data_IF_542270654607
#
_entry.id   IF_542270654607
#
_cell.length_a   1.000
_cell.length_b   1.000
_cell.length_c   1.000
_cell.angle_alpha   90.00
_cell.angle_beta   90.00
_cell.angle_gamma   90.00
#
_symmetry.space_group_name_H-M   'P 1'
#
loop_
_entity.id
_entity.type
_entity.pdbx_description
1 polymer ?
#
# COMPACT_ATOMS: atom_id res chain seq x y z
N UNK A 1 4.84 8.57 -84.55
CA UNK A 1 5.36 9.32 -83.26
C UNK A 1 4.02 9.34 -81.84
N UNK A 2 4.40 9.01 -80.99
CA UNK A 2 4.32 9.50 -79.73
C UNK A 2 2.86 10.31 -79.64
N UNK A 3 2.55 9.97 -78.59
CA UNK A 3 2.46 9.63 -76.91
C UNK A 3 1.37 9.75 -76.28
N UNK A 4 1.37 8.40 -75.26
CA UNK A 4 1.19 8.44 -74.13
C UNK A 4 -0.44 8.86 -73.38
N UNK A 5 -1.25 7.78 -72.92
CA UNK A 5 -1.92 7.63 -72.01
C UNK A 5 -1.23 7.65 -70.65
N UNK A 6 -2.07 8.84 -69.85
CA UNK A 6 -1.60 8.81 -68.42
C UNK A 6 -3.27 8.69 -67.82
N UNK A 7 -4.14 7.95 -67.49
CA UNK A 7 -5.10 8.13 -66.84
C UNK A 7 -4.82 7.94 -65.41
N UNK A 8 -4.89 8.83 -64.57
CA UNK A 8 -3.82 8.42 -63.05
C UNK A 8 -5.39 8.24 -62.33
N UNK A 9 -5.33 7.03 -61.81
CA UNK A 9 -6.54 6.55 -60.78
C UNK A 9 -5.40 6.38 -59.99
N UNK A 10 -6.21 7.79 -58.97
CA UNK A 10 -5.85 8.22 -57.85
C UNK A 10 -6.48 6.67 -57.01
N UNK A 11 -6.13 6.12 -56.30
CA UNK A 11 -6.41 4.46 -55.70
C UNK A 11 -6.39 5.60 -54.50
N UNK A 12 -7.15 6.38 -54.06
CA UNK A 12 -7.19 6.51 -51.98
C UNK A 12 -7.49 5.29 -51.74
N UNK A 13 -6.15 4.76 -50.82
CA UNK A 13 -5.73 4.09 -49.66
C UNK A 13 -6.45 4.92 -48.48
N UNK A 14 -7.69 4.75 -48.22
CA UNK A 14 -8.31 4.75 -47.06
C UNK A 14 -7.51 3.62 -46.57
N UNK A 15 -6.68 3.77 -45.58
CA UNK A 15 -6.46 3.48 -44.58
C UNK A 15 -7.06 4.02 -43.57
N UNK A 16 -8.27 3.30 -43.56
CA UNK A 16 -9.16 3.25 -42.42
C UNK A 16 -7.84 3.03 -40.81
N UNK A 17 -6.78 3.92 -40.60
CA UNK A 17 -6.55 3.65 -39.67
C UNK A 17 -7.78 3.31 -38.26
N UNK A 18 -8.16 1.99 -38.22
CA UNK A 18 -8.79 1.33 -36.41
C UNK A 18 -7.97 2.08 -35.90
N UNK A 19 -8.40 3.22 -35.38
CA UNK A 19 -7.94 4.24 -34.16
C UNK A 19 -8.56 2.86 -32.89
N UNK A 20 -7.95 2.02 -32.77
CA UNK A 20 -8.50 1.41 -31.69
C UNK A 20 -8.89 1.85 -30.71
N UNK A 21 -10.10 2.11 -30.53
CA UNK A 21 -10.55 3.11 -29.65
C UNK A 21 -10.22 3.09 -28.22
N UNK A 22 -9.08 3.66 -27.98
CA UNK A 22 -8.23 3.35 -26.37
C UNK A 22 -9.38 4.21 -25.81
N UNK A 23 -10.08 3.32 -24.60
CA UNK A 23 -11.02 3.76 -23.78
C UNK A 23 -10.08 5.40 -23.08
N UNK A 24 -11.14 6.30 -23.36
CA UNK A 24 -10.67 7.89 -22.95
C UNK A 24 -9.84 7.61 -21.53
N UNK A 25 -10.18 6.29 -20.52
CA UNK A 25 -9.99 6.28 -19.55
C UNK A 25 -9.08 5.00 -18.97
N UNK A 26 -7.94 5.11 -18.72
CA UNK A 26 -7.04 4.09 -18.67
C UNK A 26 -8.08 3.13 -17.33
N UNK A 27 -7.12 1.77 -17.44
CA UNK A 27 -7.39 0.93 -16.58
C UNK A 27 -6.93 0.92 -15.60
N UNK A 28 -6.67 0.77 -14.37
CA UNK A 28 -6.05 0.55 -13.10
C UNK A 28 -6.20 -0.89 -12.30
N UNK A 29 -4.75 -1.21 -12.04
CA UNK A 29 -3.96 -1.98 -11.55
C UNK A 29 -3.73 -1.95 -10.17
N UNK A 30 -4.37 -1.77 -9.12
CA UNK A 30 -3.33 -1.84 -7.91
C UNK A 30 -3.30 -2.38 -6.99
N UNK A 31 -1.27 -2.86 -6.57
CA UNK A 31 -1.14 -3.74 -6.28
C UNK A 31 -0.47 -4.08 -5.00
N UNK A 32 -0.89 -4.01 -4.44
CA UNK A 32 -0.81 -4.11 -2.61
C UNK A 32 -0.56 -5.12 -2.04
N UNK A 33 0.58 -4.90 -1.17
CA UNK A 33 1.47 -5.92 -0.53
C UNK A 33 1.74 -5.22 1.27
N UNK A 34 1.61 -6.48 1.74
CA UNK A 34 1.09 -6.71 3.42
C UNK A 34 2.42 -7.18 4.03
N UNK A 35 2.78 -6.14 4.77
CA UNK A 35 4.66 -5.91 5.41
C UNK A 35 5.22 -6.36 4.56
N UNK A 36 5.72 -5.38 3.68
CA UNK A 36 6.55 -5.72 2.77
C UNK A 36 7.76 -4.10 3.05
N UNK A 37 8.66 -5.03 3.54
CA UNK A 37 9.94 -3.56 3.61
C UNK A 37 10.26 -2.91 2.90
N UNK A 38 10.82 -1.73 3.06
CA UNK A 38 11.18 -0.88 1.99
C UNK A 38 12.66 -1.52 1.42
N UNK A 39 13.30 -2.48 1.85
CA UNK A 39 14.46 -2.67 1.39
C UNK A 39 14.42 -4.34 0.73
N UNK A 40 12.92 -4.75 0.76
CA UNK A 40 13.11 -6.53 0.56
C UNK A 40 12.82 -6.30 -0.74
N UNK A 41 13.08 -5.41 -1.77
CA UNK A 41 13.02 -5.65 -3.43
C UNK A 41 14.97 -5.20 -3.82
N UNK A 42 14.76 -5.90 -4.83
CA UNK A 42 15.97 -6.12 -5.52
C UNK A 42 16.48 -4.38 -5.85
N UNK A 43 15.63 -3.64 -6.76
CA UNK A 43 16.05 -2.32 -6.53
C UNK A 43 16.24 -1.18 -5.55
N UNK A 44 15.41 -1.89 -4.48
CA UNK A 44 15.24 -1.38 -3.10
C UNK A 44 16.47 -1.42 -2.14
N UNK A 45 17.57 -2.22 -2.84
CA UNK A 45 18.77 -2.80 -1.45
C UNK A 45 18.69 -4.26 -0.88
N UNK A 46 17.60 -5.22 -1.48
CA UNK A 46 17.95 -6.33 -0.92
C UNK A 46 19.00 -7.40 -1.13
N UNK A 47 19.45 -7.74 -0.21
CA UNK A 47 21.03 -8.64 -0.77
C UNK A 47 20.73 -10.13 -0.72
N UNK A 48 19.34 -10.43 -0.52
CA UNK A 48 19.05 -12.06 -0.74
C UNK A 48 17.81 -12.35 -1.52
N UNK A 49 16.55 -11.32 -1.46
CA UNK A 49 15.56 -11.65 -2.12
C UNK A 49 15.67 -11.29 -3.18
N UNK A 50 15.30 -12.04 -4.13
CA UNK A 50 15.51 -11.95 -5.65
C UNK A 50 13.54 -11.72 -6.26
N UNK A 51 13.69 -10.59 -7.22
CA UNK A 51 12.10 -9.41 -7.31
C UNK A 51 12.33 -9.13 -8.76
N UNK A 52 13.06 -10.45 -9.89
CA UNK A 52 12.99 -9.92 -11.21
C UNK A 52 11.72 -9.07 -11.90
N UNK A 53 10.38 -9.42 -11.86
CA UNK A 53 9.65 -8.89 -12.17
C UNK A 53 9.16 -7.41 -11.73
N UNK A 54 9.13 -7.36 -10.52
CA UNK A 54 9.09 -6.05 -9.57
C UNK A 54 10.43 -5.20 -10.19
N UNK A 55 11.79 -5.81 -10.03
CA UNK A 55 12.61 -4.93 -10.31
C UNK A 55 12.72 -4.28 -12.06
N UNK A 56 11.26 -5.45 -13.02
CA UNK A 56 11.50 -4.64 -14.29
C UNK A 56 10.26 -3.60 -14.66
N UNK A 57 9.30 -3.96 -13.50
CA UNK A 57 7.86 -3.18 -13.07
C UNK A 57 9.00 -1.79 -12.85
N UNK A 58 9.87 -1.70 -11.69
CA UNK A 58 10.23 -0.40 -11.33
C UNK A 58 11.44 0.30 -12.54
N UNK A 59 12.20 -0.62 -13.44
CA UNK A 59 12.38 0.18 -14.68
C UNK A 59 11.93 0.96 -15.63
N UNK A 60 10.42 0.02 -15.96
CA UNK A 60 9.30 0.45 -16.26
C UNK A 60 8.47 1.82 -15.90
N UNK A 61 8.66 2.30 -14.66
CA UNK A 61 7.90 3.38 -13.83
C UNK A 61 8.34 3.98 -13.34
N UNK A 62 7.45 5.18 -12.93
CA UNK A 62 7.77 6.14 -12.13
C UNK A 62 8.22 5.84 -10.32
N UNK A 63 9.33 5.60 -9.87
CA UNK A 63 9.37 5.04 -8.15
C UNK A 63 9.54 6.58 -7.25
N UNK A 64 8.79 6.56 -6.47
CA UNK A 64 8.84 7.11 -5.26
C UNK A 64 9.69 7.30 -4.48
N UNK A 65 10.61 7.72 -3.86
CA UNK A 65 11.61 7.10 -2.87
C UNK A 65 11.68 7.39 -1.66
N UNK A 66 10.30 8.51 -1.64
CA UNK A 66 10.00 8.97 -0.56
C UNK A 66 8.43 8.82 -0.10
N UNK A 67 7.82 7.92 -0.67
CA UNK A 67 6.34 7.17 -0.38
C UNK A 67 6.41 6.72 0.51
N UNK A 68 4.81 6.97 1.66
CA UNK A 68 4.66 6.48 3.34
C UNK A 68 3.59 6.27 3.15
N UNK A 69 3.10 5.15 3.99
CA UNK A 69 1.95 4.33 4.17
C UNK A 69 0.98 5.93 5.07
N UNK A 70 -0.10 5.63 5.02
CA UNK A 70 -0.92 7.08 6.42
C UNK A 70 -0.69 6.36 7.74
N UNK A 71 -0.47 5.30 7.68
CA UNK A 71 0.01 4.65 9.45
C UNK A 71 1.02 3.40 9.44
N UNK A 72 1.74 3.42 10.43
CA UNK A 72 2.07 2.00 10.53
C UNK A 72 1.89 0.82 10.61
N UNK A 73 0.32 0.54 10.62
CA UNK A 73 -0.33 -0.92 10.31
C UNK A 73 -1.25 -0.95 9.61
N UNK A 74 -1.44 -1.86 8.99
CA UNK A 74 -2.06 -2.85 7.88
C UNK A 74 -3.53 -2.20 8.16
N UNK A 75 -4.28 -2.02 9.04
CA UNK A 75 -6.08 -1.70 9.31
C UNK A 75 -6.36 -0.47 8.87
N UNK A 76 -5.34 0.56 9.49
CA UNK A 76 -6.06 2.11 8.92
C UNK A 76 -5.04 2.88 7.86
N UNK A 77 -3.92 1.95 7.38
CA UNK A 77 -3.66 2.51 5.88
C UNK A 77 -4.52 1.62 4.64
N UNK A 78 -5.12 0.41 4.92
CA UNK A 78 -6.25 0.43 4.42
C UNK A 78 -7.54 1.00 4.22
N UNK A 79 -7.48 1.59 5.21
CA UNK A 79 -9.26 2.65 5.25
C UNK A 79 -8.59 4.29 4.85
N UNK A 80 -7.40 4.58 5.11
CA UNK A 80 -6.58 6.09 4.34
C UNK A 80 -6.91 5.78 2.97
N UNK A 81 -6.29 4.52 2.31
CA UNK A 81 -6.65 4.08 0.97
C UNK A 81 -7.44 4.14 0.41
N UNK A 82 -8.66 3.27 0.67
CA UNK A 82 -9.81 3.13 0.42
C UNK A 82 -11.12 4.81 0.55
N UNK A 83 -10.10 6.11 1.45
CA UNK A 83 -11.04 6.97 1.83
C UNK A 83 -10.31 8.33 1.16
N UNK A 84 -8.86 7.83 0.71
CA UNK A 84 -8.80 9.36 0.91
C UNK A 84 -7.99 10.24 1.38
N UNK A 85 -8.74 9.64 2.99
CA UNK A 85 -8.91 10.51 4.52
C UNK A 85 -7.35 10.26 5.23
N UNK A 86 -6.68 11.00 5.98
CA UNK A 86 -6.26 10.78 7.10
C UNK A 86 -6.80 9.60 8.27
N UNK A 87 -6.26 8.25 8.78
CA UNK A 87 -6.55 7.73 9.59
C UNK A 87 -6.71 8.34 10.97
N UNK A 88 -6.56 9.14 11.24
CA UNK A 88 -7.11 10.29 12.81
C UNK A 88 -8.22 10.84 12.08
N UNK A 89 -8.69 10.99 10.90
CA UNK A 89 -10.09 11.89 10.40
C UNK A 89 -11.55 10.60 10.81
N UNK A 90 -11.29 9.50 10.55
CA UNK A 90 -12.34 8.72 10.66
C UNK A 90 -11.76 7.70 11.87
N UNK A 91 -11.41 8.46 12.81
CA UNK A 91 -11.17 7.19 14.30
C UNK A 91 -10.33 6.20 13.83
N UNK A 92 -9.40 5.95 13.30
CA UNK A 92 -8.44 4.96 12.83
C UNK A 92 -7.11 5.14 13.22
N UNK A 93 -6.72 5.33 14.69
CA UNK A 93 -5.48 5.98 15.14
C UNK A 93 -5.05 4.95 15.91
N UNK A 94 -5.63 3.09 15.85
CA UNK A 94 -5.25 2.10 16.53
C UNK A 94 -4.99 1.03 15.86
N UNK A 95 -4.43 0.02 16.43
CA UNK A 95 -4.68 -1.65 15.71
C UNK A 95 -5.18 -2.66 16.71
N UNK A 96 -6.46 -2.69 16.36
CA UNK A 96 -6.86 -4.13 17.46
C UNK A 96 -8.13 -3.89 18.29
N UNK A 97 -8.21 -4.19 19.28
CA UNK A 97 -9.62 -4.26 20.02
C UNK A 97 -10.06 -3.90 20.68
N UNK A 98 -9.07 -2.43 21.05
CA UNK A 98 -9.55 -1.13 21.64
C UNK A 98 -9.87 -0.46 21.11
N UNK A 99 -11.64 -0.10 21.34
CA UNK A 99 -12.67 1.04 20.57
C UNK A 99 -11.78 2.59 19.76
N UNK A 100 -10.45 2.37 19.30
CA UNK A 100 -9.52 3.43 18.94
C UNK A 100 -9.70 3.33 17.22
N UNK A 101 -10.69 2.02 16.87
CA UNK A 101 -10.73 2.27 15.22
C UNK A 101 -11.23 2.31 14.93
N UNK A 102 -12.09 3.32 13.83
CA UNK A 102 -13.38 3.45 12.86
C UNK A 102 -14.63 2.18 13.51
N UNK A 103 -15.95 3.11 13.67
CA UNK A 103 -17.08 2.17 13.93
C UNK A 103 -17.14 1.76 15.38
N UNK A 104 -15.61 1.13 16.19
CA UNK A 104 -15.76 0.59 17.19
C UNK A 104 -15.24 -1.04 16.81
N UNK A 105 -15.81 -1.11 15.57
CA UNK A 105 -16.08 -2.63 15.01
C UNK A 105 -14.84 -2.98 14.46
N UNK A 106 -13.81 -2.15 13.42
CA UNK A 106 -12.58 -2.05 12.74
C UNK A 106 -13.02 -2.46 11.55
N UNK A 107 -13.61 -1.85 11.19
CA UNK A 107 -15.13 -1.99 9.79
C UNK A 107 -14.39 -0.54 9.14
N UNK A 108 -14.68 -0.23 7.78
CA UNK A 108 -14.84 0.97 7.45
C UNK A 108 -15.98 2.01 7.57
N UNK A 109 -15.88 3.01 7.73
CA UNK A 109 -17.37 3.76 8.07
C UNK A 109 -18.35 3.84 7.24
N UNK A 110 -19.48 3.35 7.29
CA UNK A 110 -20.31 3.36 6.38
C UNK A 110 -20.80 4.29 5.42
N UNK A 111 -20.84 5.72 5.80
CA UNK A 111 -20.48 7.24 5.25
C UNK A 111 -19.75 7.70 4.61
N UNK A 112 -18.42 6.80 4.41
CA UNK A 112 -17.35 6.90 3.53
C UNK A 112 -17.29 6.92 1.95
N UNK A 113 -17.27 6.99 1.42
CA UNK A 113 -17.39 6.76 -0.38
C UNK A 113 -15.91 6.29 -0.45
N UNK A 114 -15.76 4.90 -1.01
CA UNK A 114 -14.66 4.43 -1.42
C UNK A 114 -13.74 4.93 -2.32
N UNK A 115 -12.98 4.59 -2.80
CA UNK A 115 -12.05 4.81 -4.55
C UNK A 115 -12.98 4.00 -5.16
N UNK A 116 -13.43 2.41 -4.76
CA UNK A 116 -14.13 1.83 -5.26
C UNK A 116 -15.22 2.49 -5.92
N UNK A 117 -16.09 2.52 -5.14
CA UNK A 117 -17.77 3.27 -5.31
C UNK A 117 -17.60 4.49 -6.38
N UNK A 118 -16.55 5.57 -6.13
CA UNK A 118 -16.30 6.60 -6.99
C UNK A 118 -15.72 6.33 -8.25
N UNK A 119 -15.18 5.10 -8.55
CA UNK A 119 -14.51 4.94 -9.87
C UNK A 119 -15.89 3.83 -10.83
N UNK A 120 -16.31 2.67 -9.57
CA UNK A 120 -18.11 2.53 -9.96
C UNK A 120 -18.74 3.59 -11.09
N UNK A 121 -18.88 4.54 -10.23
CA UNK A 121 -20.18 5.47 -10.35
C UNK A 121 -19.81 6.28 -11.70
N UNK A 122 -18.20 6.43 -12.18
CA UNK A 122 -17.29 6.95 -12.95
C UNK A 122 -17.55 5.70 -14.41
N UNK A 123 -18.16 4.47 -14.17
CA UNK A 123 -18.39 3.75 -15.43
C UNK A 123 -17.55 2.55 -15.37
N UNK A 124 -16.16 2.44 -14.27
CA UNK A 124 -15.14 1.04 -13.94
C UNK A 124 -15.97 -0.33 -14.05
N UNK A 125 -15.55 -1.12 -14.58
CA UNK A 125 -15.41 -2.60 -13.49
C UNK A 125 -14.62 -2.48 -12.43
N UNK A 126 -14.78 -2.94 -11.43
CA UNK A 126 -14.54 -3.02 -9.90
C UNK A 126 -14.04 -4.83 -9.82
N UNK A 127 -13.22 -5.11 -9.20
CA UNK A 127 -12.19 -6.33 -8.46
C UNK A 127 -11.95 -5.75 -7.41
N UNK A 128 -11.98 -6.81 -6.23
CA UNK A 128 -10.80 -6.41 -4.82
C UNK A 128 -11.01 -8.27 -5.09
N UNK A 129 -9.32 -8.44 -4.83
CA UNK A 129 -8.61 -9.88 -4.91
C UNK A 129 -7.68 -9.74 -4.06
N UNK A 130 -7.94 -10.64 -2.66
CA UNK A 130 -7.25 -11.10 -1.50
C UNK A 130 -7.85 -10.20 -0.53
N UNK A 131 -7.05 -9.83 0.31
CA UNK A 131 -6.73 -9.58 1.97
C UNK A 131 -7.68 -7.94 1.74
N UNK A 132 -8.78 -7.91 2.64
CA UNK A 132 -9.64 -6.82 2.70
C UNK A 132 -9.06 -6.26 4.38
N UNK A 133 -9.57 -7.08 5.37
CA UNK A 133 -9.35 -6.13 6.57
C UNK A 133 -9.81 -5.10 7.41
N UNK A 134 -10.87 -4.91 6.76
CA UNK A 134 -11.67 -2.82 6.82
C UNK A 134 -13.08 -3.41 6.77
N UNK A 135 -13.44 -4.38 7.23
CA UNK A 135 -14.93 -4.84 7.36
C UNK A 135 -15.39 -6.25 7.33
N UNK A 136 -16.47 -6.25 8.38
CA UNK A 136 -17.54 -7.17 8.62
C UNK A 136 -18.37 -7.05 7.93
N UNK A 137 -19.51 -7.59 7.94
CA UNK A 137 -21.25 -7.73 7.81
C UNK A 137 -21.03 -6.63 6.76
N UNK A 138 -21.93 -5.92 6.46
CA UNK A 138 -22.34 -4.83 5.59
C UNK A 138 -21.43 -4.28 5.24
N UNK A 139 -20.12 -4.22 5.03
CA UNK A 139 -18.48 -3.96 5.01
C UNK A 139 -17.79 -4.59 3.69
N UNK A 140 -18.53 -5.28 3.55
CA UNK A 140 -17.17 -6.18 2.52
C UNK A 140 -17.09 -5.57 1.06
N UNK A 141 -16.09 -5.92 0.20
CA UNK A 141 -15.70 -5.44 -0.88
C UNK A 141 -16.56 -5.19 -1.97
N UNK A 142 -17.93 -6.29 -2.04
CA UNK A 142 -18.67 -6.33 -2.62
C UNK A 142 -20.28 -4.73 -2.24
N UNK A 143 -20.53 -4.73 -1.57
CA UNK A 143 -21.35 -3.31 -0.74
C UNK A 143 -20.33 -1.92 -1.02
N UNK A 144 -19.16 -2.18 -0.95
CA UNK A 144 -18.30 -1.05 -0.74
C UNK A 144 -17.52 -0.61 -2.28
N UNK A 145 -18.51 -1.02 -3.23
CA UNK A 145 -17.97 -0.45 -4.67
C UNK A 145 -17.32 -1.40 -5.84
N UNK A 146 -16.61 -2.82 -5.15
CA UNK A 146 -16.52 -3.47 -5.68
C UNK A 146 -17.40 -4.47 -6.76
N UNK A 147 -17.23 -5.24 -7.87
CA UNK A 147 -17.84 -6.09 -8.71
C UNK A 147 -17.70 -7.52 -8.44
N UNK A 148 -16.18 -7.75 -8.71
CA UNK A 148 -16.22 -8.94 -8.07
C UNK A 148 -15.29 -8.78 -6.58
N UNK A 149 -15.25 -9.45 -6.00
CA UNK A 149 -15.13 -9.72 -4.62
C UNK A 149 -14.29 -11.34 -4.30
N UNK A 150 -13.15 -11.39 -4.06
CA UNK A 150 -12.95 -13.06 -4.26
C UNK A 150 -11.45 -12.58 -2.90
N UNK A 151 -11.53 -13.77 -2.16
CA UNK A 151 -10.77 -13.93 -0.81
C UNK A 151 -10.74 -13.27 0.15
N UNK A 152 -11.59 -12.41 0.41
CA UNK A 152 -11.79 -11.19 1.25
C UNK A 152 -12.54 -11.74 2.23
N UNK A 153 -11.96 -11.43 3.58
CA UNK A 153 -12.43 -11.59 4.81
C UNK A 153 -12.22 -10.34 5.77
N UNK A 154 -12.45 -10.36 6.81
CA UNK A 154 -12.18 -9.69 7.98
C UNK A 154 -10.55 -9.87 8.85
N UNK A 155 -10.39 -11.08 8.45
CA UNK A 155 -8.93 -11.22 9.20
C UNK A 155 -7.49 -10.45 8.52
N UNK A 156 -6.89 -9.97 9.31
CA UNK A 156 -5.13 -9.46 9.62
C UNK A 156 -4.73 -10.41 8.82
N UNK A 157 -4.61 -11.94 8.64
CA UNK A 157 -3.73 -12.58 8.00
C UNK A 157 -4.37 -13.85 7.54
N UNK A 158 -3.74 -14.86 6.77
CA UNK A 158 -4.54 -16.10 6.34
C UNK A 158 -4.12 -17.28 7.25
N UNK A 159 -5.27 -17.74 6.91
CA UNK A 159 -4.81 -19.11 8.24
C UNK A 159 -3.90 -20.19 7.84
N UNK A 160 -3.29 -19.89 6.65
CA UNK A 160 -2.80 -20.69 5.90
C UNK A 160 -2.17 -20.42 4.53
N UNK A 161 -0.66 -20.21 4.27
CA UNK A 161 -0.21 -20.15 2.28
C UNK A 161 -1.01 -21.07 1.94
N UNK A 162 -0.82 -22.37 2.20
CA UNK A 162 -1.23 -23.57 1.04
C UNK A 162 -2.81 -24.03 1.90
N UNK A 163 -3.38 -24.29 0.31
CA UNK A 163 -4.79 -24.49 0.47
C UNK A 163 -5.14 -26.16 1.56
N UNK A 164 -5.76 -25.90 2.11
CA UNK A 164 -7.32 -25.42 2.31
C UNK A 164 -7.29 -23.73 2.97
N UNK A 165 -5.94 -22.96 3.24
CA UNK A 165 -5.70 -21.85 3.59
C UNK A 165 -6.65 -21.41 4.82
N UNK A 166 -6.90 -22.26 5.54
CA UNK A 166 -7.22 -22.03 6.74
C UNK A 166 -6.51 -22.39 8.14
N UNK A 167 -6.84 -22.41 9.04
CA UNK A 167 -5.64 -21.75 10.69
C UNK A 167 -5.97 -22.99 10.85
N UNK A 168 -5.10 -24.06 10.95
CA UNK A 168 -5.54 -25.57 11.80
C UNK A 168 -5.40 -25.61 13.25
N UNK A 169 -5.42 -24.40 14.21
CA UNK A 169 -5.39 -24.14 15.55
C UNK A 169 -6.32 -24.37 16.25
N UNK A 170 -6.69 -25.35 17.06
CA UNK A 170 -7.90 -25.94 17.49
C UNK A 170 -8.07 -25.23 18.10
N UNK A 171 -7.52 -24.55 18.79
CA UNK A 171 -7.62 -23.18 20.08
C UNK A 171 -8.13 -21.96 19.88
N UNK A 172 -8.39 -21.71 18.53
CA UNK A 172 -8.79 -20.45 18.04
C UNK A 172 -10.18 -21.02 18.29
N UNK A 173 -11.02 -19.68 18.73
CA UNK A 173 -12.50 -19.68 18.71
C UNK A 173 -13.07 -19.29 17.23
N UNK A 174 -12.51 -18.79 16.58
CA UNK A 174 -12.92 -17.96 15.07
C UNK A 174 -11.47 -18.56 14.10
N UNK A 175 -11.77 -19.56 13.18
CA UNK A 175 -10.73 -19.67 12.08
C UNK A 175 -10.42 -18.82 10.87
N UNK A 176 -9.56 -18.32 11.08
CA UNK A 176 -9.06 -17.64 9.90
C UNK A 176 -9.41 -18.69 8.63
N UNK A 177 -10.33 -18.46 7.68
CA UNK A 177 -9.77 -18.99 6.39
C UNK A 177 -10.54 -17.70 5.11
N UNK A 178 -9.35 -18.43 4.14
CA UNK A 178 -9.35 -17.24 3.03
C UNK A 178 -11.11 -18.22 2.34
N UNK A 179 -12.01 -17.55 1.70
CA UNK A 179 -13.11 -17.98 1.28
C UNK A 179 -13.20 -17.69 -0.27
N UNK A 180 -13.71 -18.17 -1.40
CA UNK A 180 -13.96 -18.23 -2.75
C UNK A 180 -13.09 -18.92 -3.55
N UNK A 181 -11.96 -19.87 -2.85
CA UNK A 181 -10.91 -20.41 -3.35
C UNK A 181 -11.19 -21.72 -3.18
N UNK A 182 -12.41 -22.43 -2.98
CA UNK A 182 -12.44 -23.79 -3.23
C UNK A 182 -12.15 -25.19 -3.92
N UNK A 183 -12.02 -24.58 -5.14
CA UNK A 183 -11.61 -25.22 -6.17
C UNK A 183 -9.74 -25.63 -6.48
N UNK A 184 -8.95 -24.67 -5.68
CA UNK A 184 -7.37 -25.36 -5.42
C UNK A 184 -7.62 -26.52 -4.61
N UNK A 185 -6.25 -27.08 -5.15
CA UNK A 185 -5.47 -28.01 -4.31
C UNK A 185 -4.28 -28.11 -3.57
N UNK A 186 -4.37 -29.28 -2.87
CA UNK A 186 -3.60 -29.50 -1.84
C UNK A 186 -2.33 -28.98 -2.45
N UNK A 187 -1.28 -28.20 -1.77
CA UNK A 187 -0.06 -27.49 -2.42
C UNK A 187 -0.30 -26.50 -3.04
N UNK A 188 -1.13 -26.22 -3.40
CA UNK A 188 -1.40 -24.83 -3.82
C UNK A 188 -1.31 -23.27 -3.18
N UNK A 189 -0.61 -22.26 -3.64
CA UNK A 189 -0.25 -20.92 -2.82
C UNK A 189 -1.04 -20.30 -2.78
N UNK A 190 -1.37 -19.71 -1.86
CA UNK A 190 -2.35 -18.92 -2.03
C UNK A 190 -2.12 -17.49 -2.29
N UNK A 191 -0.77 -17.03 -2.36
CA UNK A 191 -0.01 -15.89 -3.67
C UNK A 191 -0.31 -15.68 -5.13
N UNK A 192 0.03 -17.21 -5.31
CA UNK A 192 -0.34 -17.84 -6.27
C UNK A 192 -1.67 -17.67 -6.93
N UNK A 193 -2.44 -18.14 -6.17
CA UNK A 193 -3.79 -18.61 -6.32
C UNK A 193 -4.69 -17.17 -6.65
N UNK A 194 -4.23 -15.77 -5.82
CA UNK A 194 -4.87 -14.72 -6.29
C UNK A 194 -4.08 -13.96 -7.17
N UNK A 195 -3.28 -14.22 -7.82
CA UNK A 195 -2.72 -13.97 -9.09
C UNK A 195 -3.42 -14.48 -10.19
N UNK A 196 -3.54 -15.93 -10.52
CA UNK A 196 -4.23 -16.90 -11.13
C UNK A 196 -6.26 -16.19 -11.48
N UNK A 197 -6.63 -15.33 -10.08
CA UNK A 197 -7.77 -15.22 -10.25
C UNK A 197 -7.67 -13.63 -10.67
N UNK A 198 -6.76 -12.98 -10.63
CA UNK A 198 -6.53 -11.73 -11.09
C UNK A 198 -6.20 -11.97 -12.88
N UNK A 199 -5.54 -13.03 -13.29
CA UNK A 199 -5.01 -13.03 -13.97
C UNK A 199 -6.70 -13.54 -15.32
N UNK A 200 -7.51 -14.14 -14.26
CA UNK A 200 -8.89 -14.37 -14.82
C UNK A 200 -9.74 -13.49 -15.24
N UNK A 201 -9.88 -12.30 -14.11
CA UNK A 201 -10.53 -10.99 -13.98
C UNK A 201 -10.13 -10.13 -15.35
N UNK A 202 -8.49 -10.00 -15.59
CA UNK A 202 -8.10 -9.59 -16.81
C UNK A 202 -8.66 -9.90 -17.80
N UNK A 203 -8.41 -11.50 -17.92
CA UNK A 203 -8.56 -12.21 -19.25
C UNK A 203 -10.39 -11.96 -19.73
N UNK A 204 -11.17 -11.36 -18.78
CA UNK A 204 -12.40 -11.72 -18.96
C UNK A 204 -13.25 -10.30 -19.11
N UNK A 205 -12.17 -9.39 -19.19
CA UNK A 205 -12.23 -7.69 -19.34
C UNK A 205 -12.68 -7.59 -20.93
N UNK A 206 -13.89 -6.79 -21.23
CA UNK A 206 -14.08 -5.98 -22.33
C UNK A 206 -13.33 -4.64 -22.32
N UNK A 207 -12.53 -4.70 -23.73
CA UNK A 207 -11.48 -3.32 -24.05
C UNK A 207 -12.52 -2.11 -24.00
N UNK A 208 -13.98 -2.61 -24.13
CA UNK A 208 -15.55 -1.21 -24.02
C UNK A 208 -15.47 -0.92 -22.81
N UNK A 209 -15.23 -1.20 -21.51
CA UNK A 209 -15.03 -0.51 -20.49
C UNK A 209 -13.60 -0.53 -20.02
N UNK A 210 -13.65 0.58 -19.00
CA UNK A 210 -12.17 0.77 -18.29
C UNK A 210 -12.45 -0.42 -16.88
N UNK A 211 -11.39 -1.33 -16.29
CA UNK A 211 -11.47 -1.63 -14.89
C UNK A 211 -10.63 -1.01 -14.20
N UNK A 212 -10.80 -1.29 -12.42
CA UNK A 212 -10.43 -1.48 -11.49
C UNK A 212 -10.01 -2.43 -10.87
N UNK A 213 -9.00 -3.09 -10.74
CA UNK A 213 -8.72 -4.14 -10.04
C UNK A 213 -7.45 -4.14 -8.56
N UNK A 214 -8.21 -4.31 -7.98
CA UNK A 214 -7.30 -3.83 -6.06
C UNK A 214 -6.77 -5.25 -5.82
N UNK A 215 -5.73 -5.10 -6.42
CA UNK A 215 -5.16 -6.93 -5.92
C UNK A 215 -4.57 -6.65 -4.37
N UNK A 216 -4.85 -7.05 -3.74
CA UNK A 216 -4.17 -6.98 -2.28
C UNK A 216 -3.92 -8.20 -1.69
N UNK A 217 -2.46 -8.49 -1.67
CA UNK A 217 -2.00 -9.80 -1.28
C UNK A 217 -1.97 -9.84 0.06
N UNK A 218 -2.19 -11.07 0.58
CA UNK A 218 -1.58 -11.63 2.14
C UNK A 218 -0.30 -11.46 2.79
N UNK A 219 -0.14 -12.09 1.20
CA UNK A 219 1.38 -11.72 1.28
C UNK A 219 2.43 -10.28 1.42
N UNK A 220 3.43 -10.27 2.15
CA UNK A 220 4.45 -11.19 2.58
C UNK A 220 4.34 -11.31 4.38
N UNK A 221 2.48 -11.05 4.63
CA UNK A 221 2.59 -11.29 6.23
C UNK A 221 2.63 -12.52 6.63
N UNK A 222 2.66 -12.69 8.16
CA UNK A 222 2.94 -14.17 8.98
C UNK A 222 0.82 -14.57 8.49
N UNK A 223 1.45 -16.58 8.57
CA UNK A 223 2.28 -16.82 8.83
C UNK A 223 3.30 -16.99 7.75
N UNK A 224 4.08 -17.37 8.33
CA UNK A 224 5.93 -17.71 6.80
C UNK A 224 5.53 -18.73 6.49
N UNK A 225 4.93 -18.96 5.47
CA UNK A 225 4.88 -20.51 4.63
C UNK A 225 5.57 -19.99 3.31
N UNK A 226 6.32 -21.15 2.34
CA UNK A 226 6.29 -20.81 0.65
C UNK A 226 6.81 -22.30 0.44
N UNK A 227 6.88 -22.54 -0.69
CA UNK A 227 7.05 -23.36 -1.60
C UNK A 227 8.54 -23.91 -1.39
N UNK A 228 8.78 -25.58 -0.90
CA UNK A 228 9.99 -26.02 -0.33
C UNK A 228 11.39 -25.76 -1.39
N UNK A 229 11.27 -25.79 -2.76
CA UNK A 229 11.76 -25.22 -3.60
C UNK A 229 12.72 -23.72 -3.65
N UNK A 230 11.50 -22.93 -3.32
CA UNK A 230 12.00 -21.46 -3.38
C UNK A 230 12.72 -21.39 -1.98
N UNK A 231 12.52 -22.07 -0.93
CA UNK A 231 13.15 -21.85 0.84
C UNK A 231 14.39 -22.45 0.50
N UNK A 232 14.42 -23.45 -0.32
CA UNK A 232 16.26 -24.51 -0.67
C UNK A 232 16.95 -23.52 -1.46
N UNK A 233 16.29 -22.65 -2.38
CA UNK A 233 17.37 -21.39 -2.85
C UNK A 233 17.45 -20.79 -2.17
N UNK A 234 16.69 -19.97 -1.37
CA UNK A 234 17.41 -18.85 -0.59
C UNK A 234 18.11 -19.12 0.96
N UNK A 235 17.89 -20.23 1.13
CA UNK A 235 18.99 -20.85 2.06
C UNK A 235 20.67 -20.99 1.67
N UNK A 236 20.62 -21.37 0.35
CA UNK A 236 21.31 -21.16 -0.36
C UNK A 236 22.70 -19.91 -0.90
N UNK A 237 21.61 -18.71 -0.95
CA UNK A 237 21.84 -17.46 -0.94
C UNK A 237 21.76 -16.61 0.16
N UNK A 238 21.69 -16.58 1.40
CA UNK A 238 22.39 -16.64 2.78
C UNK A 238 23.42 -16.43 2.69
N UNK A 239 24.09 -15.56 3.55
CA UNK A 239 25.30 -15.60 3.64
C UNK A 239 25.88 -15.31 5.26
N UNK A 240 26.71 -15.06 6.23
CA UNK A 240 26.92 -15.00 7.22
C UNK A 240 26.47 -13.39 7.29
N UNK A 241 27.21 -12.54 6.27
CA UNK A 241 26.77 -11.05 6.36
C UNK A 241 25.81 -10.21 5.75
N UNK A 242 24.90 -11.44 5.07
CA UNK A 242 23.39 -10.88 4.50
C UNK A 242 22.54 -10.29 5.56
N UNK A 243 22.11 -9.21 5.28
CA UNK A 243 21.17 -8.05 6.40
C UNK A 243 19.77 -9.14 6.13
N UNK A 244 19.09 -9.92 5.16
CA UNK A 244 17.61 -10.35 4.71
C UNK A 244 18.29 -11.56 5.21
N UNK A 245 18.27 -12.29 6.38
CA UNK A 245 18.62 -13.91 6.68
C UNK A 245 17.39 -14.85 6.51
N UNK A 246 16.23 -14.67 6.97
CA UNK A 246 14.72 -15.07 6.67
C UNK A 246 14.76 -15.91 5.31
N UNK A 247 15.00 -17.64 5.05
CA UNK A 247 14.88 -17.66 3.91
C UNK A 247 13.42 -18.09 3.40
N UNK A 248 12.31 -18.46 4.22
CA UNK A 248 10.79 -18.55 3.91
C UNK A 248 10.43 -17.08 3.62
N UNK A 249 10.93 -16.07 4.26
CA UNK A 249 10.16 -14.97 4.07
C UNK A 249 10.66 -14.55 2.39
N UNK A 250 11.80 -14.75 2.16
CA UNK A 250 12.40 -14.13 1.00
C UNK A 250 12.13 -15.28 0.21
N UNK A 251 11.43 -16.28 0.02
CA UNK A 251 11.11 -17.31 -0.81
C UNK A 251 9.21 -17.01 -1.15
N UNK A 252 8.71 -15.94 0.32
CA UNK A 252 6.84 -15.91 -0.25
C UNK A 252 7.17 -14.21 -0.74
N UNK A 253 8.25 -13.52 -0.33
CA UNK A 253 8.17 -12.43 -1.59
C UNK A 253 9.05 -12.70 -2.98
N UNK A 254 9.58 -13.85 -2.89
CA UNK A 254 9.20 -14.58 -4.33
C UNK A 254 7.75 -15.35 -5.28
N UNK A 255 6.58 -15.39 -4.47
CA UNK A 255 5.80 -15.42 -5.36
C UNK A 255 5.05 -14.45 -5.32
N UNK A 256 5.16 -13.13 -4.50
CA UNK A 256 4.72 -11.71 -4.67
C UNK A 256 5.59 -11.70 -6.06
N UNK A 257 6.61 -11.63 -6.19
CA UNK A 257 7.16 -11.24 -7.66
C UNK A 257 7.10 -11.67 -8.99
N UNK A 258 6.39 -13.22 -8.78
CA UNK A 258 5.98 -14.37 -9.47
C UNK A 258 4.48 -13.82 -9.82
N UNK A 259 3.84 -13.56 -8.89
CA UNK A 259 2.32 -12.81 -8.91
C UNK A 259 2.21 -11.60 -9.85
N UNK A 260 3.39 -10.96 -9.46
CA UNK A 260 3.12 -9.54 -10.27
C UNK A 260 3.57 -9.73 -11.76
N UNK A 261 4.31 -10.74 -11.69
CA UNK A 261 4.98 -10.97 -13.30
C UNK A 261 3.84 -11.71 -13.95
N UNK A 262 2.87 -12.16 -13.26
CA UNK A 262 1.95 -13.00 -13.91
C UNK A 262 0.85 -11.80 -14.19
N UNK A 263 0.36 -10.71 -13.34
CA UNK A 263 -0.62 -9.78 -13.93
C UNK A 263 -0.26 -8.71 -14.68
N UNK A 264 1.39 -8.96 -15.03
CA UNK A 264 1.87 -7.66 -16.24
C UNK A 264 1.70 -8.35 -17.14
N UNK A 265 2.52 -9.87 -17.36
CA UNK A 265 2.30 -10.53 -18.42
C UNK A 265 0.61 -10.96 -19.22
N UNK A 266 -0.53 -10.59 -18.25
CA UNK A 266 -1.84 -10.84 -18.71
C UNK A 266 -1.92 -9.92 -19.20
N UNK A 267 -1.95 -8.10 -18.71
CA UNK A 267 -1.64 -6.86 -19.36
C UNK A 267 -1.48 -6.89 -20.79
N UNK A 268 -0.30 -7.95 -20.86
CA UNK A 268 0.37 -7.72 -21.97
C UNK A 268 -0.16 -8.64 -23.02
N UNK A 269 -0.64 -9.95 -22.65
CA UNK A 269 -1.47 -11.16 -24.00
C UNK A 269 -2.81 -10.29 -24.02
N UNK A 270 -3.25 -9.70 -23.44
CA UNK A 270 -4.78 -8.93 -23.71
C UNK A 270 -4.45 -7.69 -24.25
N UNK A 271 -3.63 -6.87 -24.52
CA UNK A 271 -3.10 -6.03 -25.39
C UNK A 271 -3.64 -4.82 -24.57
N UNK A 272 -4.26 -4.81 -23.49
CA UNK A 272 -4.28 -3.88 -22.69
C UNK A 272 -3.07 -2.96 -21.62
N UNK A 273 -2.05 -3.49 -21.50
CA UNK A 273 -0.69 -2.88 -21.06
C UNK A 273 -0.42 -1.22 -21.34
N UNK A 274 -0.53 -0.96 -22.67
CA UNK A 274 -0.73 0.59 -22.99
C UNK A 274 -1.31 1.13 -21.98
N UNK A 275 -2.57 0.64 -22.43
CA UNK A 275 -3.61 1.56 -21.47
C UNK A 275 -3.98 1.24 -19.90
N UNK A 276 -3.23 0.71 -19.60
CA UNK A 276 -3.06 0.41 -18.09
C UNK A 276 -2.11 1.05 -17.03
N UNK A 277 -3.09 1.41 -15.82
CA UNK A 277 -2.04 2.10 -14.78
C UNK A 277 -1.84 1.33 -14.15
N UNK A 278 -0.51 0.46 -13.34
CA UNK A 278 0.24 -0.28 -12.57
C UNK A 278 0.28 0.77 -11.35
N UNK A 279 -0.02 0.23 -10.36
CA UNK A 279 0.44 1.01 -8.65
C UNK A 279 1.26 -0.24 -8.42
N UNK A 280 2.22 -0.51 -7.55
CA UNK A 280 2.64 -0.95 -6.79
C UNK A 280 3.09 -0.57 -5.15
N UNK A 281 2.68 -0.97 -4.06
CA UNK A 281 3.01 -0.25 -2.97
C UNK A 281 2.93 -1.12 -1.67
N UNK A 282 3.15 -1.09 -0.60
CA UNK A 282 2.90 -1.97 0.48
C UNK A 282 2.15 -1.14 1.72
N UNK A 283 1.32 -1.49 2.66
CA UNK A 283 0.55 -1.30 3.42
C UNK A 283 1.38 -0.03 4.39
N UNK A 284 1.78 -1.12 5.11
CA UNK A 284 3.42 -0.38 5.88
C UNK A 284 4.70 -0.98 5.99
N UNK A 285 5.69 -0.44 6.35
CA UNK A 285 7.14 -1.04 6.82
C UNK A 285 6.93 -2.54 7.12
N UNK A 286 8.56 -3.00 7.10
CA UNK A 286 8.30 -4.88 7.15
C UNK A 286 8.58 -4.92 8.64
N UNK A 287 8.16 -6.07 8.99
CA UNK A 287 8.41 -6.90 10.39
C UNK A 287 9.79 -7.01 10.63
N UNK A 288 10.08 -6.16 11.19
CA UNK A 288 11.74 -6.00 11.72
C UNK A 288 11.75 -6.89 13.69
N UNK A 289 10.42 -7.04 14.36
CA UNK A 289 10.66 -7.13 15.54
C UNK A 289 10.55 -8.41 15.81
N UNK A 290 10.13 -8.84 14.74
CA UNK A 290 10.25 -11.10 14.77
C UNK A 290 11.41 -10.92 14.06
N UNK A 291 12.17 -10.07 13.60
CA UNK A 291 13.55 -10.80 12.87
C UNK A 291 12.82 -11.71 11.93
N UNK A 292 11.82 -11.30 10.93
CA UNK A 292 11.33 -11.57 9.51
C UNK A 292 12.29 -10.74 8.55
N UNK A 293 11.90 -9.59 8.70
CA UNK A 293 13.16 -8.46 7.66
C UNK A 293 13.91 -7.80 8.09
N UNK A 294 14.07 -6.93 7.71
CA UNK A 294 15.16 -5.54 7.46
C UNK A 294 15.08 -4.18 6.49
N UNK A 295 14.50 -3.36 7.50
CA UNK A 295 14.13 -2.22 6.74
C UNK A 295 15.72 -1.15 6.38
N UNK A 296 16.52 -1.79 6.43
CA UNK A 296 18.11 -0.89 6.22
C UNK A 296 18.24 -0.28 4.67
N UNK A 297 18.00 1.57 5.06
CA UNK A 297 18.68 1.86 6.16
C UNK A 297 17.56 2.73 7.16
N UNK A 298 16.57 2.45 7.07
CA UNK A 298 15.38 2.98 7.72
C UNK A 298 15.32 2.57 9.10
N UNK A 299 15.07 2.89 10.01
CA UNK A 299 15.21 2.72 11.43
C UNK A 299 13.35 2.22 12.21
N UNK A 300 13.65 1.12 12.63
CA UNK A 300 12.65 0.03 13.04
C UNK A 300 11.55 -0.24 11.80
N UNK A 301 10.41 -0.60 11.97
CA UNK A 301 9.73 -1.42 11.32
C UNK A 301 8.24 -1.61 11.43
N UNK A 302 7.35 -2.20 10.62
CA UNK A 302 6.10 -1.93 10.95
C UNK A 302 5.46 -2.28 12.69
N UNK A 303 4.34 -1.40 12.49
CA UNK A 303 4.10 -0.73 14.06
C UNK A 303 4.56 0.51 14.62
N UNK A 304 5.81 0.84 13.87
CA UNK A 304 6.91 1.92 13.97
C UNK A 304 5.98 3.11 13.52
N UNK A 305 6.23 4.30 14.12
CA UNK A 305 6.30 5.52 13.45
C UNK A 305 7.88 6.24 13.02
N UNK A 306 8.90 5.47 13.28
CA UNK A 306 10.05 5.80 12.81
C UNK A 306 9.87 5.68 11.37
N UNK A 307 10.96 5.80 10.37
CA UNK A 307 10.66 5.85 8.97
C UNK A 307 10.67 4.31 8.76
N UNK A 308 11.43 3.20 9.22
CA UNK A 308 11.04 1.65 8.24
C UNK A 308 9.58 1.38 8.69
N UNK A 309 9.11 1.96 9.61
CA UNK A 309 7.55 1.59 9.62
C UNK A 309 6.48 2.54 8.72
N UNK A 310 6.88 3.49 8.75
CA UNK A 310 5.53 4.49 7.56
C UNK A 310 6.49 4.53 6.35
N UNK A 311 7.66 4.30 5.73
CA UNK A 311 8.13 4.46 4.41
C UNK A 311 8.25 3.32 3.10
N UNK A 312 7.53 3.06 2.21
CA UNK A 312 7.42 1.54 1.92
C UNK A 312 7.25 2.01 0.41
N UNK A 313 7.64 1.07 -0.27
CA UNK A 313 8.24 1.39 -2.01
C UNK A 313 6.92 1.83 -2.66
N UNK A 314 6.53 2.83 -3.48
CA UNK A 314 6.12 3.14 -4.78
C UNK A 314 6.44 2.97 -6.32
N UNK A 315 5.73 2.50 -7.04
CA UNK A 315 6.24 2.36 -8.05
C UNK A 315 4.55 2.48 -9.11
N UNK A 316 4.73 3.56 -10.15
CA UNK A 316 3.74 3.96 -10.88
C UNK A 316 4.00 3.99 -12.33
N UNK A 317 3.59 3.01 -12.92
CA UNK A 317 3.70 2.88 -14.47
C UNK A 317 2.66 3.01 -14.90
N UNK A 318 3.09 4.30 -16.13
CA UNK A 318 1.44 4.53 -17.20
C UNK A 318 1.74 4.87 -18.14
N UNK A 319 2.14 3.55 -19.28
CA UNK A 319 3.08 3.64 -20.49
C UNK A 319 2.84 4.82 -21.36
N UNK A 320 1.63 5.50 -21.73
CA UNK A 320 1.58 6.53 -22.34
C UNK A 320 1.86 8.55 -21.69
N UNK A 321 1.93 7.79 -20.65
CA UNK A 321 2.85 9.06 -19.86
C UNK A 321 3.61 8.85 -19.53
N UNK A 322 4.31 8.12 -19.10
CA UNK A 322 5.89 7.66 -18.58
C UNK A 322 6.74 7.05 -19.38
N UNK A 323 7.40 8.36 -19.91
CA UNK A 323 8.39 8.08 -21.12
C UNK A 323 9.60 7.18 -20.49
N UNK A 324 9.87 6.95 -19.36
CA UNK A 324 11.45 6.84 -18.75
C UNK A 324 11.44 6.37 -17.39
N UNK A 325 12.11 5.49 -17.06
CA UNK A 325 12.49 5.21 -16.14
C UNK A 325 12.72 6.60 -15.02
N UNK A 326 12.09 6.90 -14.29
CA UNK A 326 12.72 8.15 -13.30
C UNK A 326 12.66 7.73 -11.50
N UNK A 327 13.11 8.70 -10.81
CA UNK A 327 13.11 8.56 -9.38
C UNK A 327 12.32 10.11 -9.39
N UNK A 328 11.59 10.04 -8.22
CA UNK A 328 11.03 11.35 -7.82
C UNK A 328 11.45 10.93 -5.94
N UNK A 329 11.55 12.37 -5.60
CA UNK A 329 11.90 12.57 -4.20
C UNK A 329 10.60 13.74 -3.64
N UNK A 330 9.85 13.57 -4.38
CA UNK A 330 9.02 14.15 -3.62
C UNK A 330 7.95 13.17 -2.55
N UNK A 331 7.05 14.06 -1.61
CA UNK A 331 6.72 13.06 -0.31
C UNK A 331 5.04 12.87 -1.01
N UNK A 332 4.99 11.31 -1.02
CA UNK A 332 3.69 10.81 -1.41
C UNK A 332 3.22 10.25 -0.38
N UNK A 333 1.73 9.84 -0.09
CA UNK A 333 1.24 9.63 0.99
C UNK A 333 0.13 8.69 1.08
N UNK A 334 -0.06 7.82 1.75
CA UNK A 334 -1.21 6.50 1.10
C UNK A 334 -2.40 6.98 0.57
N UNK A 335 -3.10 8.02 1.37
CA UNK A 335 -4.35 8.75 1.03
C UNK A 335 -4.08 9.73 -0.47
N UNK A 336 -3.49 10.06 -0.60
CA UNK A 336 -3.22 10.62 -2.35
C UNK A 336 -3.22 9.75 -3.08
N UNK A 337 -3.33 8.30 -3.14
CA UNK A 337 -3.87 7.24 -4.29
C UNK A 337 -5.30 7.80 -4.77
N UNK A 338 -6.28 8.03 -3.50
CA UNK A 338 -7.68 8.19 -3.71
C UNK A 338 -8.05 9.36 -4.91
N UNK A 339 -7.59 11.35 -4.69
CA UNK A 339 -7.42 12.22 -5.86
C UNK A 339 -6.64 11.69 -7.21
N UNK A 340 -5.33 10.95 -6.85
CA UNK A 340 -4.58 10.36 -7.81
C UNK A 340 -5.45 9.54 -8.98
N UNK A 341 -5.23 8.53 -8.49
CA UNK A 341 -6.48 7.35 -9.09
C UNK A 341 -8.05 8.32 -9.87
N UNK A 342 -8.39 8.68 -9.07
CA UNK A 342 -9.64 9.78 -9.90
C UNK A 342 -9.26 10.94 -10.86
N UNK A 343 -8.07 11.63 -11.20
CA UNK A 343 -7.66 12.21 -12.01
C UNK A 343 -6.75 11.54 -12.76
N UNK A 344 -6.55 10.72 -13.13
CA UNK A 344 -5.46 9.43 -13.55
C UNK A 344 -6.70 8.87 -14.63
N UNK A 345 -7.99 8.43 -13.89
CA UNK A 345 -8.82 7.54 -14.56
C UNK A 345 -9.70 8.90 -15.03
N UNK A 346 -9.41 10.03 -15.27
CA UNK A 346 -10.93 11.07 -15.47
C UNK A 346 -12.03 11.18 -15.28
N UNK A 347 -12.23 10.80 -13.62
CA UNK A 347 -13.38 10.46 -12.78
C UNK A 347 -13.81 11.52 -11.54
N UNK A 348 -14.61 12.24 -11.72
CA UNK A 348 -14.97 13.20 -10.99
C UNK A 348 -15.22 12.73 -9.37
N UNK A 349 -15.58 11.64 -9.23
CA UNK A 349 -15.98 10.71 -7.65
C UNK A 349 -16.93 11.90 -6.91
N UNK A 350 -17.10 11.69 -5.77
CA UNK A 350 -18.21 11.64 -5.15
C UNK A 350 -17.86 13.30 -4.53
N UNK A 351 -18.36 14.01 -5.07
CA UNK A 351 -18.33 15.89 -4.51
C UNK A 351 -18.33 15.78 -2.83
N UNK A 352 -19.53 15.27 -2.28
CA UNK A 352 -19.59 15.51 -0.71
C UNK A 352 -18.22 15.04 -0.31
N UNK A 353 -17.96 13.50 -0.95
CA UNK A 353 -16.73 13.28 0.00
C UNK A 353 -15.61 13.87 -0.23
N UNK A 354 -15.32 13.92 -1.47
CA UNK A 354 -14.26 14.82 -2.33
C UNK A 354 -14.26 16.70 -1.26
N UNK A 355 -15.33 17.36 -0.39
CA UNK A 355 -14.67 18.22 0.12
C UNK A 355 -13.78 17.80 1.56
N UNK A 356 -13.84 16.40 2.24
CA UNK A 356 -13.20 16.24 3.68
C UNK A 356 -11.92 15.18 2.92
N UNK A 357 -11.57 14.86 2.04
CA UNK A 357 -10.48 14.28 1.58
C UNK A 357 -9.02 14.87 1.90
N UNK A 358 -8.02 13.93 2.25
CA UNK A 358 -6.59 14.66 3.38
C UNK A 358 -5.37 14.95 1.73
N UNK A 359 -6.04 13.94 0.91
CA UNK A 359 -5.52 13.96 -0.25
C UNK A 359 -4.96 14.97 -1.68
N UNK A 360 -3.70 15.16 -1.71
CA UNK A 360 -3.40 15.23 -3.03
C UNK A 360 -3.43 14.76 -4.45
N UNK A 361 -4.04 15.33 -5.76
CA UNK A 361 -3.51 14.50 -6.60
C UNK A 361 -2.12 14.64 -7.27
N UNK A 362 -1.68 14.18 -7.41
CA UNK A 362 0.18 13.73 -8.24
C UNK A 362 0.43 13.02 -9.45
N UNK A 363 -0.69 13.27 -10.40
CA UNK A 363 -0.74 12.64 -11.72
C UNK A 363 0.26 13.49 -11.87
N UNK A 364 0.02 14.76 -11.92
CA UNK A 364 1.36 15.90 -12.60
C UNK A 364 2.92 15.62 -12.46
N UNK A 365 2.86 14.45 -11.11
CA UNK A 365 4.63 14.76 -11.32
C UNK A 365 4.90 13.27 -12.37
N UNK A 366 3.86 12.39 -12.75
CA UNK A 366 4.10 11.76 -13.77
C UNK A 366 4.20 12.06 -14.67
N UNK A 367 3.64 13.16 -15.13
CA UNK A 367 3.79 13.84 -16.86
C UNK A 367 4.52 14.87 -17.06
N UNK A 368 5.13 15.53 -15.53
CA UNK A 368 5.87 17.07 -16.17
C UNK A 368 6.92 16.23 -15.17
N UNK A 369 8.35 16.30 -15.81
CA UNK A 369 9.85 15.92 -14.99
C UNK A 369 9.89 17.03 -14.09
N UNK A 370 9.03 18.21 -14.28
CA UNK A 370 9.58 19.61 -13.32
C UNK A 370 8.40 19.86 -12.58
N UNK A 371 7.38 19.12 -12.85
CA UNK A 371 6.15 19.56 -11.50
C UNK A 371 6.65 19.10 -10.04
N UNK A 372 6.39 19.99 -9.39
CA UNK A 372 6.58 19.39 -7.91
C UNK A 372 5.02 19.55 -7.29
N UNK A 373 4.98 19.04 -6.28
CA UNK A 373 3.96 18.95 -5.21
C UNK A 373 4.60 20.01 -4.32
N UNK A 374 3.37 20.57 -3.31
CA UNK A 374 3.62 21.95 -2.87
C UNK A 374 4.06 21.43 -1.61
N UNK A 375 5.02 21.73 -0.82
CA UNK A 375 5.61 21.18 0.15
C UNK A 375 4.20 21.16 1.25
N UNK A 376 4.11 20.35 2.66
CA UNK A 376 3.31 20.22 3.60
C UNK A 376 3.89 19.27 4.68
N UNK A 377 2.58 19.34 5.61
CA UNK A 377 2.68 17.90 6.66
C UNK A 377 2.03 17.22 6.43
N UNK A 378 3.04 15.95 6.64
CA UNK A 378 2.94 15.18 6.72
C UNK A 378 2.30 14.31 8.34
N UNK A 379 1.35 13.92 8.41
CA UNK A 379 0.86 13.83 10.35
C UNK A 379 0.71 12.34 10.49
N UNK A 380 1.16 11.42 11.55
CA UNK A 380 0.41 10.02 11.78
C UNK A 380 0.55 10.65 12.93
N UNK A 381 -0.68 9.77 13.63
CA UNK A 381 -1.63 9.64 15.02
C UNK A 381 -1.22 8.43 15.18
N UNK A 382 -0.25 7.75 16.00
CA UNK A 382 -0.50 6.31 16.24
C UNK A 382 -1.09 6.18 18.38
N UNK A 383 -1.88 5.29 18.66
CA UNK A 383 -2.13 4.80 19.67
C UNK A 383 -1.95 3.41 19.39
N UNK A 384 -1.82 2.42 20.83
CA UNK A 384 -1.61 1.67 20.87
C UNK A 384 -1.90 0.57 20.02
N UNK A 385 -0.73 0.31 19.48
CA UNK A 385 -0.83 -0.82 18.62
C UNK A 385 -0.39 -2.40 18.93
N UNK A 386 -1.08 -3.02 19.22
CA UNK A 386 -1.51 -4.36 19.98
C UNK A 386 -0.63 -5.54 19.04
N UNK A 387 0.18 -4.91 17.52
CA UNK A 387 0.55 -5.97 16.51
C UNK A 387 2.17 -6.91 17.44
N UNK A 388 2.26 -6.45 18.35
CA UNK A 388 3.63 -6.75 18.97
C UNK A 388 4.07 -6.74 20.70
N UNK A 389 2.97 -6.68 21.42
CA UNK A 389 3.53 -6.77 22.69
C UNK A 389 4.38 -7.55 23.01
N UNK A 390 4.87 -9.15 22.61
CA UNK A 390 5.91 -9.55 22.65
C UNK A 390 7.41 -9.15 22.30
N UNK A 391 7.86 -8.16 21.14
CA UNK A 391 8.42 -8.32 20.29
C UNK A 391 8.82 -6.08 20.35
N UNK A 392 10.45 -6.30 20.58
CA UNK A 392 10.97 -4.84 20.83
C UNK A 392 10.96 -4.30 19.37
N UNK A 393 10.67 -3.00 19.17
CA UNK A 393 10.15 -2.20 17.98
C UNK A 393 10.60 -1.07 18.94
N UNK A 394 11.34 0.43 18.37
CA UNK A 394 12.07 1.23 18.91
C UNK A 394 11.02 1.99 19.51
N UNK A 395 9.91 2.24 19.06
CA UNK A 395 8.22 2.76 19.67
C UNK A 395 7.69 2.05 20.31
N UNK A 396 7.75 0.52 20.83
CA UNK A 396 7.12 -0.54 21.32
C UNK A 396 5.77 -0.13 22.40
N UNK A 397 4.75 -0.06 21.85
CA UNK A 397 3.50 -0.28 22.94
C UNK A 397 3.34 1.77 23.28
N UNK A 398 4.30 2.93 22.50
CA UNK A 398 3.76 3.75 22.74
C UNK A 398 3.23 4.55 21.89
N UNK A 399 2.50 5.94 22.42
CA UNK A 399 1.50 6.10 21.90
C UNK A 399 2.34 7.82 21.20
N UNK A 400 2.39 7.68 19.87
CA UNK A 400 3.22 8.68 19.32
C UNK A 400 2.49 9.56 18.12
N UNK A 401 2.58 10.41 18.36
CA UNK A 401 2.26 11.50 17.14
C UNK A 401 3.65 11.55 16.22
N UNK A 402 3.72 12.27 15.46
CA UNK A 402 4.42 12.55 14.31
C UNK A 402 4.41 13.58 13.14
N UNK A 403 5.09 14.33 12.82
CA UNK A 403 4.88 14.86 11.91
C UNK A 403 6.43 15.17 10.93
N UNK A 404 6.28 15.19 9.67
CA UNK A 404 7.26 15.51 8.84
C UNK A 404 7.33 17.14 8.17
N UNK A 405 7.74 17.68 8.13
CA UNK A 405 7.88 19.05 7.49
C UNK A 405 8.87 19.55 6.93
N UNK A 406 9.26 19.68 5.54
CA UNK A 406 10.67 20.40 5.03
C UNK A 406 11.32 18.99 5.22
N UNK A 407 12.88 19.50 5.95
CA UNK A 407 13.73 18.11 6.25
C UNK A 407 13.63 17.58 7.55
N UNK A 408 12.97 18.41 8.36
CA UNK A 408 12.99 17.62 9.75
C UNK A 408 11.46 16.60 10.05
N UNK A 409 12.02 15.57 10.86
CA UNK A 409 11.09 15.12 11.70
C UNK A 409 10.70 15.06 13.09
N UNK A 410 9.54 15.45 13.49
CA UNK A 410 9.56 15.11 14.85
C UNK A 410 8.44 14.21 15.20
N UNK A 411 9.06 13.69 16.39
CA UNK A 411 8.38 12.43 17.13
C UNK A 411 8.02 12.81 18.58
N UNK A 412 6.38 13.19 19.01
CA UNK A 412 6.10 13.18 20.50
C UNK A 412 5.46 11.99 20.78
N UNK A 413 6.67 11.61 22.14
CA UNK A 413 6.03 10.45 22.53
C UNK A 413 5.11 10.55 23.83
N UNK A 414 3.67 10.27 24.00
CA UNK A 414 3.26 10.83 25.02
C UNK A 414 3.59 10.12 26.56
N UNK A 415 2.82 10.76 27.51
CA UNK A 415 2.84 10.15 28.53
C UNK A 415 2.37 8.78 29.11
N UNK A 416 2.77 7.68 29.45
CA UNK A 416 1.81 6.74 29.36
C UNK A 416 1.37 6.30 31.23
N UNK A 417 0.25 5.20 31.58
CA UNK A 417 0.48 4.93 32.59
C UNK A 417 1.45 4.32 33.69
N UNK A 418 2.74 3.60 32.83
CA UNK A 418 3.29 2.67 33.39
C UNK A 418 4.78 3.59 33.36
N UNK A 419 4.82 5.11 34.10
CA UNK A 419 5.75 6.19 34.23
C UNK A 419 6.47 5.81 32.95
N UNK A 420 6.24 5.82 31.87
CA UNK A 420 7.00 6.21 30.56
C UNK A 420 6.57 7.91 30.58
N UNK A 421 7.28 9.03 30.74
CA UNK A 421 7.41 9.88 30.41
C UNK A 421 7.48 10.73 28.95
N UNK A 422 6.81 11.64 29.40
CA UNK A 422 6.69 12.25 27.50
C UNK A 422 7.82 12.87 27.19
N UNK A 423 7.89 12.81 25.94
CA UNK A 423 9.07 13.66 25.23
C UNK A 423 8.95 13.96 23.90
N UNK A 424 10.22 14.49 23.14
CA UNK A 424 10.10 15.10 21.86
C UNK A 424 11.69 13.91 21.57
N UNK A 425 11.41 13.80 20.31
CA UNK A 425 12.83 13.33 18.87
C UNK A 425 12.54 14.29 17.91
N UNK A 426 13.83 15.00 17.92
CA UNK A 426 13.90 15.32 16.26
C UNK A 426 14.46 14.96 15.38
N UNK A 427 14.29 15.04 14.08
CA UNK A 427 15.40 13.80 12.98
C UNK A 427 15.39 15.03 12.31
N UNK A 428 16.39 15.38 11.27
CA UNK A 428 16.79 15.61 10.16
C UNK A 428 16.83 15.17 8.79
N UNK A 429 15.77 14.64 7.91
CA UNK A 429 16.26 13.18 7.40
C UNK A 429 16.76 13.24 6.29
N UNK A 430 17.34 14.27 5.62
CA UNK A 430 18.20 14.47 4.77
C UNK A 430 19.71 13.68 5.08
N UNK A 431 19.59 14.46 6.21
CA UNK A 431 21.07 14.11 6.66
C UNK A 431 21.25 12.58 7.45
N UNK A 432 20.12 12.50 8.12
CA UNK A 432 19.82 11.17 8.86
C UNK A 432 18.81 10.59 8.87
N UNK A 433 18.79 9.77 7.24
CA UNK A 433 17.49 9.07 7.36
C UNK A 433 17.83 7.58 8.03
N UNK A 434 18.29 7.26 8.59
CA UNK A 434 18.37 6.49 9.75
C UNK A 434 17.62 6.64 11.26
N UNK A 435 17.54 7.78 11.34
CA UNK A 435 16.66 8.61 12.61
C UNK A 435 18.35 8.09 14.36
N UNK A 436 19.26 8.51 14.02
CA UNK A 436 20.51 7.79 14.60
C UNK A 436 20.55 9.25 15.59
N UNK A 437 20.12 10.08 15.21
CA UNK A 437 20.82 11.27 16.70
C UNK A 437 19.54 12.13 16.57
N UNK A 438 18.97 12.28 18.22
CA UNK A 438 17.78 13.05 18.56
C UNK A 438 18.37 13.92 18.44
N UNK A 439 18.00 15.69 17.57
CA UNK A 439 18.49 16.73 17.66
C UNK A 439 17.49 17.53 18.82
N UNK A 440 16.30 17.42 19.34
CA UNK A 440 15.51 17.93 20.36
C UNK A 440 16.08 18.81 20.70
N UNK A 441 16.91 18.83 21.71
CA UNK A 441 17.79 19.26 22.82
C UNK A 441 18.82 20.42 22.25
N UNK A 442 18.76 20.09 20.76
CA UNK A 442 19.69 21.25 19.89
C UNK A 442 18.78 22.03 19.38
N UNK A 443 17.79 21.56 18.82
CA UNK A 443 17.33 22.70 18.14
C UNK A 443 15.62 22.97 18.91
N UNK A 444 15.38 23.48 19.76
CA UNK A 444 14.11 23.77 20.87
C UNK A 444 13.13 24.56 19.72
N UNK A 445 13.73 25.77 19.21
CA UNK A 445 12.67 25.75 18.15
C UNK A 445 12.35 25.58 17.04
N UNK A 446 12.77 24.36 16.62
CA UNK A 446 11.86 23.72 15.83
C UNK A 446 11.37 22.86 16.15
N UNK A 447 11.35 22.25 17.55
CA UNK A 447 10.33 21.32 18.24
C UNK A 447 9.17 22.21 18.13
N UNK A 448 9.26 23.66 19.11
CA UNK A 448 7.91 24.29 19.47
C UNK A 448 6.93 25.13 18.02
N UNK A 449 7.96 24.81 17.21
CA UNK A 449 7.07 25.22 15.70
C UNK A 449 6.70 23.97 15.49
N UNK A 450 6.93 22.28 15.17
CA UNK A 450 6.70 21.63 14.71
C UNK A 450 5.39 21.24 15.57
N UNK A 451 5.38 21.30 17.17
CA UNK A 451 4.81 20.91 18.01
C UNK A 451 3.33 21.84 17.87
N UNK A 452 3.58 23.35 17.58
CA UNK A 452 2.17 23.78 17.45
C UNK A 452 1.34 23.53 15.88
N UNK A 453 1.87 23.18 15.04
CA UNK A 453 1.41 22.36 13.42
C UNK A 453 1.05 21.38 13.98
N UNK A 454 1.57 20.12 14.73
CA UNK A 454 0.82 18.62 15.18
C UNK A 454 -0.58 19.28 16.09
N UNK A 455 -0.30 20.27 17.04
CA UNK A 455 -1.53 20.62 17.74
C UNK A 455 -2.84 21.08 16.76
N UNK A 456 -2.61 21.52 15.89
CA UNK A 456 -3.37 22.39 14.54
C UNK A 456 -4.15 21.58 13.59
N UNK A 457 -2.92 20.63 13.24
CA UNK A 457 -3.41 19.72 12.45
C UNK A 457 -4.52 18.28 13.16
N UNK A 458 -4.18 18.08 14.50
CA UNK A 458 -5.26 17.63 15.94
C UNK A 458 -6.66 18.02 15.51
N UNK A 459 -6.59 19.37 15.60
CA UNK A 459 -8.05 19.98 16.02
C UNK A 459 -8.04 20.19 14.33
N UNK A 460 -7.71 20.43 13.46
CA UNK A 460 -8.58 20.32 11.83
C UNK A 460 -9.01 19.20 11.20
N UNK A 461 -8.31 17.71 11.74
CA UNK A 461 -8.96 16.19 11.28
C UNK A 461 -10.06 16.29 12.37
N UNK A 462 -9.90 16.57 13.86
CA UNK A 462 -11.07 16.02 14.12
C UNK A 462 -10.26 14.85 14.89
N UNK A 463 -8.86 14.94 15.67
CA UNK A 463 -8.20 13.14 15.70
C UNK A 463 -9.06 13.28 16.99
N UNK A 464 -8.98 12.13 17.40
CA UNK A 464 -9.72 11.57 18.73
C UNK A 464 -8.22 11.70 20.19
N UNK A 465 -8.88 12.06 21.22
CA UNK A 465 -8.50 12.04 21.90
C UNK A 465 -9.09 11.24 23.18
N UNK A 466 -8.14 10.19 23.62
CA UNK A 466 -7.89 8.97 24.66
C UNK A 466 -7.82 9.85 26.27
N UNK A 467 -8.40 9.30 27.30
CA UNK A 467 -7.81 9.01 28.20
C UNK A 467 -7.02 7.86 28.70
N UNK A 468 -5.67 8.18 28.75
CA UNK A 468 -4.64 7.11 28.58
C UNK A 468 -4.34 6.43 29.76
N UNK A 469 -4.87 6.51 31.14
CA UNK A 469 -5.35 5.66 31.74
C UNK A 469 -6.19 4.23 31.47
N UNK A 470 -7.41 4.68 31.25
CA UNK A 470 -8.43 3.94 30.52
C UNK A 470 -7.87 3.24 29.47
N UNK A 471 -7.47 4.15 28.44
CA UNK A 471 -7.03 3.20 27.07
C UNK A 471 -5.72 2.94 27.64
N UNK A 472 -4.72 2.27 27.78
CA UNK A 472 -3.71 1.59 28.74
C UNK A 472 -4.38 0.67 29.05
N UNK A 473 -5.11 0.68 30.28
CA UNK A 473 -5.57 -0.32 31.39
C UNK A 473 -6.38 -1.39 30.31
N UNK A 474 -7.07 -0.89 29.55
CA UNK A 474 -7.69 -1.65 28.68
C UNK A 474 -7.28 -2.86 27.93
N UNK A 475 -5.83 -2.16 27.24
CA UNK A 475 -4.82 -2.94 26.75
C UNK A 475 -3.92 -3.87 27.23
N UNK A 476 -3.84 -3.90 28.88
CA UNK A 476 -3.23 -4.29 29.10
C UNK A 476 -4.35 -5.91 29.91
N UNK A 477 -5.60 -5.92 29.63
CA UNK A 477 -6.60 -6.70 30.07
C UNK A 477 -7.45 -7.47 28.75
#
# INVERSE_FOLDING_TARGET
MKKRNTFILVMLFLVELIDAQNSKHPNIVFIFADDLGFADLGFTGSDSHLTPNIDKLASESVYFDQAYSSHPTCLPSRLSLMTGKYPARIGAVSHGKFHGVASGDNSLPLGEVTIAQALKDGGYNTAHIGKWHIGKGDNNPHTRGFDVDIASNEFCCPGSYFYPYESNNEKQKRVSKIPDLEDRKEGDHLTDALAEEAVKFIDSQDSSKPFFLNLSFYAVHTPLTAKKEKIKKYKSLIKPNTKHKHAVYAALVEHLDDAVGSVLEALKKNGLEENTIVVFTSDNGGEVGMGITDNYPLRAGKGSSYEGGIRVPLLVKWPTVVKTNSVRHERIIGFDYYPTLLSMANVEGNAKHNKNIDGIDFSNLLKDRRATIKDRDLNWLKYISLIHLKYPVADKNRCVQTIIRDDWKLMQFFEMPDNYKAHFELYNLKEDPSETYNLAEKFPKIVKKLKKRMISWRKKVGAPTYNMEKFYGAAHN
#
